data_IF_572689132864
#
_entry.id   IF_572689132864
#
_cell.length_a   1.000
_cell.length_b   1.000
_cell.length_c   1.000
_cell.angle_alpha   90.00
_cell.angle_beta   90.00
_cell.angle_gamma   90.00
#
_symmetry.space_group_name_H-M   'P 1'
#
loop_
_entity.id
_entity.type
_entity.pdbx_description
1 polymer ?
#
# COMPACT_ATOMS: atom_id res chain seq x y z
N UNK A 1 16.56 -36.63 14.81
CA UNK A 1 16.45 -37.17 13.40
C UNK A 1 16.44 -35.94 12.40
N UNK A 2 17.41 -36.32 11.80
CA UNK A 2 18.72 -35.12 10.37
C UNK A 2 17.35 -35.49 9.39
N UNK A 3 16.77 -34.92 8.36
CA UNK A 3 16.16 -34.93 7.30
C UNK A 3 17.50 -34.68 6.59
N UNK A 4 18.11 -35.44 5.42
CA UNK A 4 18.40 -35.16 4.12
C UNK A 4 18.19 -33.57 3.95
N UNK A 5 18.84 -32.91 3.46
CA UNK A 5 18.28 -31.53 2.46
C UNK A 5 17.64 -31.96 1.28
N UNK A 6 17.55 -32.72 0.50
CA UNK A 6 17.49 -33.55 -0.93
C UNK A 6 16.03 -33.54 -0.73
N UNK A 7 15.21 -33.24 -1.66
CA UNK A 7 13.46 -33.26 -1.83
C UNK A 7 12.83 -32.51 -0.94
N UNK A 8 12.81 -31.32 -0.04
CA UNK A 8 11.96 -30.99 0.31
C UNK A 8 10.67 -30.68 -0.27
N UNK A 9 11.06 -30.05 -1.63
CA UNK A 9 9.70 -29.90 -3.08
C UNK A 9 9.13 -30.77 -2.82
N UNK A 10 9.39 -32.20 -3.13
CA UNK A 10 8.52 -33.09 -3.58
C UNK A 10 7.46 -33.24 -2.13
N UNK A 11 8.13 -33.35 -0.51
CA UNK A 11 7.05 -32.97 0.46
C UNK A 11 5.84 -32.13 0.12
N UNK A 12 6.60 -30.53 -0.27
CA UNK A 12 5.70 -30.05 -0.45
C UNK A 12 4.81 -30.23 -1.51
N UNK A 13 5.10 -30.66 -2.63
CA UNK A 13 4.03 -30.99 -4.07
C UNK A 13 3.33 -32.25 -3.61
N UNK A 14 3.43 -32.76 -3.13
CA UNK A 14 2.83 -34.56 -2.65
C UNK A 14 2.00 -34.35 -1.21
N UNK A 15 2.33 -33.66 -0.21
CA UNK A 15 1.58 -32.88 0.90
C UNK A 15 0.53 -31.27 0.69
N UNK A 16 0.57 -31.09 -0.29
CA UNK A 16 -0.15 -30.16 -0.07
C UNK A 16 -1.30 -29.67 -0.22
N UNK A 17 -2.40 -30.54 -0.97
CA UNK A 17 -3.61 -30.92 -0.46
C UNK A 17 -4.03 -31.67 0.37
N UNK A 18 -3.28 -32.13 1.14
CA UNK A 18 -3.89 -33.03 2.69
C UNK A 18 -3.34 -31.67 3.65
N UNK A 19 -2.24 -30.66 3.26
CA UNK A 19 -2.13 -29.80 4.36
C UNK A 19 -3.08 -28.94 4.28
N UNK A 20 -3.33 -28.33 3.24
CA UNK A 20 -4.45 -27.61 2.56
C UNK A 20 -6.08 -27.83 3.22
N UNK A 21 -6.73 -29.11 3.20
CA UNK A 21 -7.58 -29.82 3.92
C UNK A 21 -7.38 -29.90 5.60
N UNK A 22 -6.56 -29.86 5.94
CA UNK A 22 -6.22 -30.23 7.31
C UNK A 22 -6.41 -28.52 7.80
N UNK A 23 -6.07 -27.66 7.14
CA UNK A 23 -5.98 -25.93 7.47
C UNK A 23 -7.14 -25.47 7.30
N UNK A 24 -8.17 -25.96 6.34
CA UNK A 24 -9.42 -25.74 6.28
C UNK A 24 -10.33 -26.70 7.28
N UNK A 25 -9.76 -27.86 7.49
CA UNK A 25 -10.69 -28.29 8.69
C UNK A 25 -10.40 -27.58 10.27
N UNK A 26 -9.11 -27.35 10.53
CA UNK A 26 -8.87 -26.59 11.64
C UNK A 26 -9.59 -25.37 11.80
N UNK A 27 -9.47 -24.79 10.60
CA UNK A 27 -10.36 -23.13 10.48
C UNK A 27 -11.99 -23.36 10.79
N UNK A 28 -12.49 -24.68 10.10
CA UNK A 28 -13.61 -24.56 10.37
C UNK A 28 -14.12 -25.07 11.68
N UNK A 29 -13.34 -26.07 12.39
CA UNK A 29 -13.67 -26.26 13.77
C UNK A 29 -13.32 -25.00 14.83
N UNK A 30 -12.49 -24.20 14.38
CA UNK A 30 -11.96 -22.82 15.44
C UNK A 30 -13.66 -21.76 15.44
N UNK A 31 -13.60 -21.67 14.00
CA UNK A 31 -15.41 -21.10 13.41
C UNK A 31 -16.28 -21.58 14.41
N UNK A 32 -16.98 -23.30 14.28
CA UNK A 32 -17.62 -23.99 15.21
C UNK A 32 -17.78 -23.52 16.68
N UNK A 33 -16.41 -23.28 17.04
CA UNK A 33 -16.33 -23.44 18.53
C UNK A 33 -16.30 -21.51 18.85
N UNK A 34 -16.42 -20.76 18.09
CA UNK A 34 -16.39 -19.65 18.61
C UNK A 34 -17.69 -18.87 18.51
N UNK A 35 -19.00 -19.50 17.29
CA UNK A 35 -20.19 -19.37 17.91
C UNK A 35 -20.99 -20.57 18.76
N UNK A 36 -20.15 -20.94 19.75
CA UNK A 36 -20.72 -21.91 20.73
C UNK A 36 -20.31 -21.44 21.83
N UNK A 37 -19.69 -20.19 22.09
CA UNK A 37 -18.83 -19.18 23.78
C UNK A 37 -19.14 -17.75 23.37
N UNK A 38 -20.76 -17.56 24.26
CA UNK A 38 -20.95 -16.17 24.11
C UNK A 38 -19.92 -15.42 24.89
N UNK A 39 -18.74 -16.05 25.53
CA UNK A 39 -17.78 -15.25 26.18
C UNK A 39 -17.24 -14.39 24.86
N UNK A 40 -16.66 -13.30 24.64
CA UNK A 40 -15.54 -13.11 23.52
C UNK A 40 -14.21 -13.21 23.42
N UNK A 41 -14.01 -14.18 23.96
CA UNK A 41 -12.36 -14.99 24.18
C UNK A 41 -12.83 -15.68 22.83
N UNK A 42 -11.46 -15.60 22.48
CA UNK A 42 -10.88 -16.54 21.20
C UNK A 42 -10.64 -17.80 21.74
N UNK A 43 -12.36 -18.65 21.00
CA UNK A 43 -12.54 -19.63 21.37
C UNK A 43 -11.59 -21.01 21.26
N UNK A 44 -10.98 -21.41 22.28
CA UNK A 44 -9.80 -21.86 21.83
C UNK A 44 -10.48 -23.95 21.60
N UNK A 45 -9.34 -24.24 20.57
CA UNK A 45 -9.48 -25.46 20.58
C UNK A 45 -8.73 -26.99 21.93
N UNK A 46 -9.15 -27.67 21.95
CA UNK A 46 -8.48 -28.63 22.41
C UNK A 46 -7.09 -28.44 22.92
N UNK A 47 -5.92 -28.50 23.66
CA UNK A 47 -4.78 -28.02 23.18
C UNK A 47 -4.45 -29.50 22.25
N UNK A 48 -3.98 -30.96 22.58
CA UNK A 48 -4.10 -31.45 21.57
C UNK A 48 -3.72 -30.89 20.38
N UNK A 49 -4.92 -30.63 19.73
CA UNK A 49 -5.04 -29.83 18.57
C UNK A 49 -4.57 -28.73 17.92
N UNK A 50 -4.39 -27.92 18.86
CA UNK A 50 -3.56 -27.06 18.63
C UNK A 50 -2.52 -26.66 18.54
N UNK A 51 -1.96 -27.62 19.56
CA UNK A 51 -0.04 -28.29 19.30
C UNK A 51 0.21 -28.91 18.34
N UNK A 52 -0.70 -29.74 17.55
CA UNK A 52 -0.58 -30.58 16.44
C UNK A 52 -0.71 -29.79 15.35
N UNK A 53 -1.60 -28.51 15.40
CA UNK A 53 -1.41 -28.05 13.89
C UNK A 53 -0.70 -26.78 13.88
N UNK A 54 -0.06 -26.20 15.86
CA UNK A 54 1.25 -25.67 15.50
C UNK A 54 2.38 -26.17 15.20
N UNK A 55 2.55 -27.46 15.79
CA UNK A 55 3.44 -28.31 15.46
C UNK A 55 3.93 -28.55 13.86
N UNK A 56 2.80 -28.48 13.17
CA UNK A 56 2.51 -28.99 11.67
C UNK A 56 2.27 -27.59 10.63
N UNK A 57 2.08 -26.82 11.58
CA UNK A 57 2.60 -25.35 10.63
C UNK A 57 3.91 -25.09 10.65
N UNK A 58 4.50 -25.36 11.86
CA UNK A 58 5.90 -24.92 12.17
C UNK A 58 6.48 -25.75 11.19
N UNK A 59 6.75 -27.11 10.76
CA UNK A 59 7.25 -27.67 9.92
C UNK A 59 6.94 -27.50 8.76
N UNK A 60 5.52 -26.96 8.30
CA UNK A 60 5.40 -26.64 6.72
C UNK A 60 6.76 -25.35 6.46
N UNK A 61 5.83 -24.40 7.26
CA UNK A 61 7.05 -22.82 7.29
C UNK A 61 8.38 -22.81 7.48
N UNK A 62 8.61 -23.45 8.09
CA UNK A 62 9.90 -23.35 8.90
C UNK A 62 10.81 -24.69 8.22
N UNK A 63 10.62 -25.68 8.30
CA UNK A 63 11.58 -26.77 8.19
C UNK A 63 11.71 -27.43 6.91
N UNK A 64 10.32 -27.18 6.51
CA UNK A 64 9.98 -27.51 5.11
C UNK A 64 9.74 -26.38 3.53
N UNK A 65 9.85 -25.34 4.56
CA UNK A 65 9.90 -23.96 3.36
C UNK A 65 8.83 -23.84 2.36
N UNK A 66 7.66 -24.54 2.92
CA UNK A 66 6.73 -24.64 1.37
C UNK A 66 5.39 -23.83 1.42
N UNK A 67 5.71 -22.63 2.18
CA UNK A 67 5.14 -21.35 2.57
C UNK A 67 5.46 -20.47 1.15
N UNK A 68 4.37 -20.80 -0.03
CA UNK A 68 4.54 -19.38 -1.06
C UNK A 68 4.08 -18.37 -0.88
N UNK A 69 5.48 -17.68 -0.66
CA UNK A 69 4.81 -15.99 -0.31
C UNK A 69 3.77 -15.41 -1.94
N UNK A 70 2.85 -14.75 -1.34
CA UNK A 70 1.97 -14.67 -2.45
C UNK A 70 2.54 -13.31 -3.00
N UNK A 71 3.44 -13.18 -4.29
CA UNK A 71 3.74 -12.08 -5.02
C UNK A 71 3.05 -10.90 -5.25
N UNK A 72 2.23 -9.91 -4.56
CA UNK A 72 1.30 -8.77 -4.55
C UNK A 72 2.20 -7.78 -4.38
N UNK A 73 3.80 -7.77 -4.55
CA UNK A 73 4.37 -6.80 -4.11
C UNK A 73 4.23 -5.20 -5.51
N UNK A 74 4.24 -5.84 -6.96
CA UNK A 74 4.13 -5.27 -7.40
C UNK A 74 2.73 -4.40 -7.52
N UNK A 75 1.98 -5.36 -7.85
CA UNK A 75 0.60 -3.90 -7.75
C UNK A 75 0.79 -2.99 -6.56
N UNK A 76 0.82 -3.76 -5.54
CA UNK A 76 0.44 -3.04 -4.04
C UNK A 76 1.95 -1.51 -3.92
N UNK A 77 2.63 -1.92 -4.78
CA UNK A 77 4.14 -0.93 -5.09
C UNK A 77 3.45 0.31 -5.85
N UNK A 78 2.87 0.14 -6.78
CA UNK A 78 2.39 0.70 -7.97
C UNK A 78 0.85 1.53 -7.56
N UNK A 79 0.12 1.27 -7.00
CA UNK A 79 -1.10 1.82 -6.61
C UNK A 79 -0.31 2.81 -5.02
N UNK A 80 0.39 2.17 -3.68
CA UNK A 80 1.08 3.07 -3.09
C UNK A 80 1.27 4.12 -3.63
N UNK A 81 2.70 4.24 -4.82
CA UNK A 81 3.25 5.55 -5.20
C UNK A 81 2.50 6.27 -6.12
N UNK A 82 0.97 5.67 -6.34
CA UNK A 82 0.03 6.74 -7.22
C UNK A 82 -0.32 7.61 -6.50
N UNK A 83 -0.87 6.77 -5.17
CA UNK A 83 -1.50 7.33 -4.27
C UNK A 83 -0.89 8.60 -3.49
N UNK A 84 0.79 8.50 -3.53
CA UNK A 84 1.55 9.31 -2.48
C UNK A 84 1.97 10.28 -3.97
N UNK A 85 2.10 10.25 -5.01
CA UNK A 85 2.06 11.05 -5.93
C UNK A 85 1.45 12.53 -6.39
N UNK A 86 -0.66 11.95 -5.76
CA UNK A 86 -1.16 12.33 -6.07
C UNK A 86 -1.23 14.16 -5.26
N UNK A 87 -1.06 13.90 -3.82
CA UNK A 87 -0.90 15.48 -3.24
C UNK A 87 0.38 15.99 -4.05
N UNK A 88 1.50 15.57 -4.26
CA UNK A 88 2.45 16.73 -4.98
C UNK A 88 1.95 17.36 -6.37
N UNK A 89 1.72 16.07 -6.93
CA UNK A 89 1.00 16.68 -8.30
C UNK A 89 -0.50 18.09 -8.17
N UNK A 90 -0.67 17.64 -6.88
CA UNK A 90 -2.08 18.55 -6.83
C UNK A 90 -1.85 19.69 -6.16
N UNK A 91 -0.49 20.30 -5.65
CA UNK A 91 -0.22 21.36 -4.86
C UNK A 91 0.80 21.91 -6.00
N UNK A 92 1.62 21.32 -6.83
CA UNK A 92 1.93 21.81 -8.23
C UNK A 92 1.18 22.54 -8.87
N UNK A 93 0.44 21.78 -9.47
CA UNK A 93 -0.74 22.13 -10.11
C UNK A 93 -1.59 23.75 -9.89
N UNK A 94 -1.82 23.33 -8.35
CA UNK A 94 -2.37 24.92 -7.64
C UNK A 94 -1.31 25.77 -7.71
N UNK A 95 -0.13 25.69 -7.51
CA UNK A 95 1.02 27.06 -8.04
C UNK A 95 0.98 27.39 -8.85
N UNK A 96 1.49 26.67 -9.71
CA UNK A 96 0.97 27.05 -11.49
C UNK A 96 -0.22 27.68 -11.97
N UNK A 97 -0.90 27.37 -11.48
CA UNK A 97 -2.27 27.78 -11.78
C UNK A 97 -2.57 28.99 -11.05
N UNK A 98 -2.58 29.30 -10.04
CA UNK A 98 -2.21 30.66 -8.69
C UNK A 98 -1.16 31.39 -10.08
N UNK A 99 -0.39 31.22 -9.78
CA UNK A 99 1.54 31.56 -11.00
C UNK A 99 0.52 32.44 -11.86
N UNK A 100 0.06 31.77 -12.86
CA UNK A 100 -1.05 32.07 -14.35
C UNK A 100 -1.61 32.95 -13.94
N UNK A 101 -2.85 32.76 -13.31
CA UNK A 101 -3.94 33.68 -12.90
C UNK A 101 -3.19 35.11 -12.18
N UNK A 102 -2.09 35.11 -11.87
CA UNK A 102 -1.68 36.49 -10.96
C UNK A 102 -1.15 36.94 -12.07
N UNK A 103 -0.60 36.24 -13.33
CA UNK A 103 0.49 36.89 -14.93
C UNK A 103 -0.95 37.10 -15.62
N UNK A 104 -1.78 36.60 -15.59
CA UNK A 104 -3.41 37.21 -16.49
C UNK A 104 -4.05 38.66 -16.11
N UNK A 105 -4.05 38.11 -14.75
CA UNK A 105 -4.81 39.60 -14.39
C UNK A 105 -4.20 40.85 -13.68
N UNK A 106 -2.61 40.53 -14.72
CA UNK A 106 -1.83 41.93 -14.20
C UNK A 106 -0.72 42.22 -15.42
N UNK A 107 -1.66 42.84 -16.27
CA UNK A 107 -0.85 43.44 -17.42
C UNK A 107 -1.33 44.30 -16.97
N UNK A 108 -1.25 45.69 -16.59
CA UNK A 108 -1.55 47.27 -16.83
C UNK A 108 -1.07 47.66 -18.24
N UNK A 109 -1.57 47.64 -19.10
CA UNK A 109 -1.30 48.47 -20.42
C UNK A 109 -1.14 49.68 -20.28
N UNK A 110 0.29 50.45 -19.45
CA UNK A 110 0.39 51.48 -19.74
C UNK A 110 0.41 51.90 -20.69
N UNK A 111 -0.54 52.68 -21.08
CA UNK A 111 -0.91 53.96 -22.02
C UNK A 111 0.48 54.70 -22.26
N UNK A 112 1.64 54.39 -22.89
CA UNK A 112 2.22 55.92 -23.01
C UNK A 112 2.15 57.02 -23.41
N UNK A 113 1.48 57.92 -22.71
CA UNK A 113 0.86 59.12 -23.05
C UNK A 113 2.38 59.83 -23.36
N UNK A 114 2.87 60.24 -24.45
CA UNK A 114 3.82 61.17 -24.80
C UNK A 114 3.64 62.62 -24.32
N UNK A 115 3.78 62.74 -23.51
CA UNK A 115 3.93 63.90 -22.62
C UNK A 115 5.40 64.75 -23.47
N UNK A 116 4.93 65.38 -24.60
CA UNK A 116 5.63 65.86 -25.44
C UNK A 116 5.62 67.49 -24.56
N UNK A 117 6.74 67.67 -23.60
CA UNK A 117 7.36 69.11 -23.69
C UNK A 117 6.89 70.00 -23.76
N UNK A 118 6.16 70.37 -22.70
CA UNK A 118 5.78 72.05 -22.51
C UNK A 118 6.98 72.86 -21.55
N UNK A 119 7.85 72.92 -22.97
CA UNK A 119 9.11 73.74 -22.71
C UNK A 119 8.46 74.90 -21.91
N UNK A 120 8.49 75.47 -20.81
CA UNK A 120 8.31 76.55 -19.74
C UNK A 120 9.84 77.14 -19.82
N UNK A 121 10.30 77.57 -20.96
CA UNK A 121 11.04 78.26 -20.79
C UNK A 121 11.99 78.90 -22.34
N UNK A 122 10.91 80.20 -22.13
CA UNK A 122 11.39 81.04 -23.61
C UNK A 122 10.66 82.45 -22.53
N UNK A 123 11.79 83.03 -21.86
CA UNK A 123 11.94 84.55 -21.52
C UNK A 123 12.31 85.48 -22.71
N UNK A 124 11.79 86.92 -22.61
CA UNK A 124 12.15 87.79 -23.39
C UNK A 124 10.76 88.48 -24.47
N UNK A 125 9.93 88.63 -23.97
CA UNK A 125 9.67 90.68 -25.22
C UNK A 125 8.62 91.34 -24.27
#
# INVERSE_FOLDING_TARGET
>A
MDLSPNNYTEVCKNCNGTYKKLNDLYNKLQRLNRHGDESGHSAHLCIDVEDAMNITRKLWSRTFNCSVPCSDTVPVIAVSSFILFLPVVFYLSSFLHSKQKKRILILPKRIQSNASLVNIQEKYS
#
